data_IF_224661141096
#
_entry.id   IF_224661141096
#
_cell.length_a   1.000
_cell.length_b   1.000
_cell.length_c   1.000
_cell.angle_alpha   90.00
_cell.angle_beta   90.00
_cell.angle_gamma   90.00
#
_symmetry.space_group_name_H-M   'P 1'
#
loop_
_entity.id
_entity.type
_entity.pdbx_description
1 polymer ?
#
# COMPACT_ATOMS: atom_id res chain seq x y z
N UNK A 1 -22.42 -16.63 4.35
CA UNK A 1 -21.45 -16.17 5.05
C UNK A 1 -20.23 -15.30 3.92
N UNK A 2 -20.37 -14.33 3.68
CA UNK A 2 -19.97 -13.71 2.68
C UNK A 2 -18.22 -13.94 2.87
N UNK A 3 -17.66 -14.17 1.65
CA UNK A 3 -16.15 -14.24 1.35
C UNK A 3 -15.35 -13.43 2.20
N UNK A 4 -15.72 -12.18 2.28
CA UNK A 4 -14.95 -11.17 2.94
C UNK A 4 -15.38 -11.77 4.44
N UNK A 5 -15.86 -12.16 5.11
CA UNK A 5 -16.07 -12.68 6.48
C UNK A 5 -15.10 -14.12 6.78
N UNK A 6 -15.00 -14.71 5.69
CA UNK A 6 -13.94 -15.92 5.40
C UNK A 6 -12.54 -15.46 5.88
N UNK A 7 -12.06 -14.02 5.20
CA UNK A 7 -10.91 -13.29 4.81
C UNK A 7 -10.27 -13.12 6.09
N UNK A 8 -11.53 -12.35 6.88
CA UNK A 8 -11.39 -11.71 8.17
C UNK A 8 -10.69 -12.70 9.31
N UNK A 9 -11.45 -13.89 9.28
CA UNK A 9 -10.86 -15.26 10.07
C UNK A 9 -9.65 -15.45 10.04
N UNK A 10 -9.28 -15.53 8.39
CA UNK A 10 -7.88 -16.37 7.83
C UNK A 10 -6.94 -15.12 8.15
N UNK A 11 -7.16 -13.73 8.29
CA UNK A 11 -6.59 -12.40 8.53
C UNK A 11 -5.92 -12.68 9.90
N UNK A 12 -6.69 -12.59 10.93
CA UNK A 12 -6.81 -13.10 12.21
C UNK A 12 -5.78 -14.46 12.49
N UNK A 13 -6.14 -15.46 11.70
CA UNK A 13 -5.41 -16.65 11.92
C UNK A 13 -4.03 -16.31 11.76
N UNK A 14 -3.94 -15.56 10.78
CA UNK A 14 -2.29 -15.19 10.06
C UNK A 14 -1.70 -14.66 10.65
N UNK A 15 -1.57 -13.58 11.68
CA UNK A 15 -1.78 -12.50 12.49
C UNK A 15 -1.28 -13.22 13.86
N UNK A 16 -1.86 -14.42 14.15
CA UNK A 16 -1.97 -14.92 15.48
C UNK A 16 -0.84 -16.17 15.18
N UNK A 17 -0.83 -16.69 14.05
CA UNK A 17 0.39 -17.21 13.56
C UNK A 17 1.93 -16.53 13.15
N UNK A 18 2.06 -15.62 13.20
CA UNK A 18 3.11 -14.99 12.95
C UNK A 18 3.73 -14.75 11.61
N UNK A 19 2.42 -15.24 10.63
CA UNK A 19 2.65 -14.79 9.09
C UNK A 19 2.82 -13.99 9.00
N UNK A 20 1.71 -13.43 9.11
CA UNK A 20 1.61 -11.43 8.77
C UNK A 20 2.09 -10.72 10.16
N UNK A 21 2.61 -9.88 10.28
CA UNK A 21 2.68 -9.14 11.26
C UNK A 21 1.47 -8.03 11.69
N UNK A 22 1.30 -7.54 12.80
CA UNK A 22 0.18 -6.86 13.06
C UNK A 22 0.56 -5.00 12.61
N UNK A 23 1.89 -4.77 12.29
CA UNK A 23 2.47 -3.60 12.41
C UNK A 23 2.33 -3.29 11.21
N UNK A 24 2.18 -1.83 10.58
CA UNK A 24 1.87 -1.65 9.42
C UNK A 24 3.26 -1.92 8.48
N UNK A 25 3.50 -2.41 7.32
CA UNK A 25 4.25 -2.55 6.02
C UNK A 25 5.20 -0.79 6.31
N UNK A 26 6.29 -0.85 5.99
CA UNK A 26 7.19 0.02 5.80
C UNK A 26 7.14 0.62 4.35
N UNK A 27 6.82 0.24 3.31
CA UNK A 27 6.76 -0.52 2.01
C UNK A 27 5.89 -0.96 1.43
N UNK A 28 5.49 -0.36 -0.02
CA UNK A 28 3.95 -1.10 -0.45
C UNK A 28 4.08 -1.42 -1.71
N UNK A 29 4.17 -2.08 -2.51
CA UNK A 29 3.76 -2.07 -3.98
C UNK A 29 2.83 -2.94 -4.42
N UNK A 30 2.04 -2.09 -5.57
CA UNK A 30 0.83 -2.96 -6.13
C UNK A 30 1.44 -3.56 -7.70
N UNK A 31 1.10 -4.70 -7.80
CA UNK A 31 1.10 -5.57 -9.33
C UNK A 31 0.54 -6.59 -9.82
N UNK A 32 1.14 -6.87 -10.76
CA UNK A 32 0.15 -8.21 -11.20
C UNK A 32 0.88 -9.49 -10.17
N UNK A 33 0.04 -10.83 -9.95
CA UNK A 33 0.72 -11.21 -9.07
C UNK A 33 2.25 -12.11 -9.65
N UNK A 34 2.96 -12.73 -8.90
CA UNK A 34 4.41 -13.46 -9.38
C UNK A 34 3.69 -14.90 -8.72
N UNK A 35 3.50 -15.67 -8.38
CA UNK A 35 2.90 -16.85 -8.23
C UNK A 35 3.15 -17.26 -6.62
N UNK A 36 3.40 -16.30 -6.18
CA UNK A 36 3.62 -16.46 -4.20
C UNK A 36 2.80 -16.84 -3.56
N UNK A 37 2.55 -17.48 -2.61
CA UNK A 37 1.35 -18.04 -1.97
C UNK A 37 1.07 -16.66 -0.83
N UNK A 38 -0.54 -16.30 -1.07
CA UNK A 38 -0.81 -15.30 -0.34
C UNK A 38 -0.63 -15.89 1.22
N UNK A 39 -0.18 -15.39 2.02
CA UNK A 39 0.09 -15.99 3.74
C UNK A 39 -1.53 -15.56 4.81
N UNK A 40 -2.42 -15.20 3.46
CA UNK A 40 -3.93 -15.49 4.74
C UNK A 40 -4.83 -16.32 3.82
N UNK A 41 -4.69 -16.31 2.40
CA UNK A 41 -5.75 -17.25 2.39
C UNK A 41 -4.98 -18.78 1.61
N UNK A 42 -3.29 -18.50 1.67
CA UNK A 42 -2.51 -19.46 0.85
C UNK A 42 -2.69 -20.31 -0.33
N UNK A 43 -3.16 -19.49 -1.04
CA UNK A 43 -3.53 -19.62 -2.91
C UNK A 43 -2.78 -18.90 -3.49
N UNK A 44 -1.77 -19.34 -4.14
CA UNK A 44 -0.88 -18.29 -5.09
C UNK A 44 -1.41 -17.00 -5.86
N UNK A 45 -0.78 -16.37 -5.63
CA UNK A 45 -0.98 -14.90 -6.47
C UNK A 45 -0.91 -14.83 -7.92
N UNK A 46 -1.83 -15.26 -8.75
CA UNK A 46 -1.37 -15.40 -10.17
C UNK A 46 -1.21 -13.94 -11.06
N UNK A 47 -0.61 -14.06 -12.42
CA UNK A 47 -0.33 -12.91 -12.66
C UNK A 47 -1.20 -12.44 -13.37
N UNK A 48 -2.71 -13.15 -13.51
CA UNK A 48 -3.92 -12.39 -13.77
C UNK A 48 -4.41 -12.08 -12.50
N UNK A 49 -4.07 -12.01 -11.06
CA UNK A 49 -4.63 -11.16 -9.94
C UNK A 49 -3.72 -10.07 -9.37
N UNK A 50 -4.15 -9.08 -8.84
CA UNK A 50 -3.20 -7.86 -8.26
C UNK A 50 -2.70 -8.52 -6.89
N UNK A 51 -1.43 -8.57 -6.50
CA UNK A 51 -0.78 -8.54 -5.19
C UNK A 51 -0.32 -7.10 -4.91
N UNK A 52 -0.79 -7.45 -3.33
CA UNK A 52 0.78 -6.06 -2.70
C UNK A 52 1.39 -6.97 -2.21
N UNK A 53 2.98 -5.89 -2.20
CA UNK A 53 4.16 -7.04 -1.98
C UNK A 53 4.54 -5.64 -0.60
N UNK A 54 4.40 -6.45 0.48
CA UNK A 54 4.53 -5.82 1.86
C UNK A 54 6.01 -6.04 2.37
N UNK A 55 6.32 -4.78 2.06
CA UNK A 55 8.21 -4.80 3.08
C UNK A 55 8.03 -4.36 4.39
N UNK A 56 8.09 -5.25 5.29
CA UNK A 56 8.02 -4.50 6.70
C UNK A 56 9.07 -4.71 7.46
N UNK A 57 9.53 -3.50 8.68
CA UNK A 57 10.88 -3.22 8.91
C UNK A 57 12.16 -4.74 9.46
N UNK A 58 12.60 -4.66 8.81
CA UNK A 58 13.92 -5.93 9.41
C UNK A 58 13.74 -6.01 11.02
N UNK A 59 13.40 -7.13 11.51
CA UNK A 59 13.89 -7.69 12.73
C UNK A 59 14.82 -8.65 13.03
N UNK A 60 15.83 -8.54 14.00
CA UNK A 60 16.93 -9.20 13.92
C UNK A 60 16.68 -10.84 13.56
N UNK A 61 15.54 -11.49 13.56
CA UNK A 61 15.07 -12.79 13.22
C UNK A 61 14.86 -12.84 11.84
N UNK A 62 14.71 -11.93 10.92
CA UNK A 62 14.22 -11.78 9.65
C UNK A 62 15.41 -10.71 9.09
N UNK A 63 16.51 -10.82 8.96
CA UNK A 63 17.75 -10.23 8.43
C UNK A 63 17.54 -9.82 6.72
N UNK A 64 16.75 -10.80 6.19
CA UNK A 64 16.95 -10.14 4.74
C UNK A 64 15.39 -9.43 4.40
N UNK A 65 14.86 -9.29 4.98
CA UNK A 65 13.43 -7.79 5.29
C UNK A 65 12.46 -8.56 4.07
N UNK A 66 12.18 -9.72 4.30
CA UNK A 66 11.27 -10.20 3.53
C UNK A 66 9.97 -9.26 2.75
N UNK A 67 10.06 -9.34 1.80
CA UNK A 67 8.23 -9.06 0.72
C UNK A 67 7.33 -9.73 1.04
N UNK A 68 6.02 -9.34 1.59
CA UNK A 68 5.23 -10.26 1.76
C UNK A 68 4.37 -10.04 0.17
N UNK A 69 3.80 -11.42 -0.06
CA UNK A 69 2.90 -11.12 -1.44
C UNK A 69 1.42 -11.30 -1.23
N UNK A 70 0.59 -10.23 -1.28
CA UNK A 70 -0.66 -10.67 -0.72
C UNK A 70 -1.95 -9.99 -1.43
N UNK A 71 -3.09 -11.14 -1.96
CA UNK A 71 -4.28 -10.94 -3.03
C UNK A 71 -5.05 -9.49 -2.61
N UNK A 72 -5.03 -8.74 -3.10
CA UNK A 72 -5.58 -7.22 -2.65
C UNK A 72 -7.23 -7.27 -1.84
N UNK A 73 -7.56 -8.32 -2.07
CA UNK A 73 -8.61 -8.42 -0.92
C UNK A 73 -8.12 -9.13 0.06
N UNK A 74 -7.11 -10.08 0.33
CA UNK A 74 -6.69 -10.43 1.42
C UNK A 74 -5.98 -9.36 2.22
N UNK A 75 -5.41 -8.46 1.72
CA UNK A 75 -4.79 -6.94 1.82
C UNK A 75 -5.93 -6.57 3.06
N UNK A 76 -7.31 -6.02 2.43
CA UNK A 76 -8.27 -5.24 2.83
C UNK A 76 -8.85 -6.02 4.35
N UNK A 77 -8.79 -7.34 4.25
CA UNK A 77 -9.26 -8.45 5.34
C UNK A 77 -8.47 -8.04 6.57
N UNK A 78 -7.16 -8.02 6.29
CA UNK A 78 -5.88 -7.80 6.94
C UNK A 78 -5.43 -6.53 7.64
N UNK A 79 -5.93 -5.75 6.72
CA UNK A 79 -6.31 -3.90 7.35
C UNK A 79 -7.31 -3.55 8.45
N UNK A 80 -8.42 -4.29 8.25
CA UNK A 80 -9.82 -4.21 9.07
C UNK A 80 -9.04 -5.35 10.39
N UNK A 81 -8.39 -6.08 10.24
CA UNK A 81 -8.04 -6.99 11.51
C UNK A 81 -6.98 -6.29 12.38
N UNK A 82 -5.74 -5.93 11.72
CA UNK A 82 -4.88 -5.00 12.04
C UNK A 82 -5.63 -3.77 13.17
N UNK A 83 -6.41 -3.15 12.49
CA UNK A 83 -6.59 -2.05 12.79
C UNK A 83 -8.21 -1.93 14.02
N UNK A 84 -8.78 -3.24 14.22
CA UNK A 84 -9.34 -3.81 15.09
C UNK A 84 -8.97 -4.34 16.63
N UNK A 85 -7.76 -4.83 16.24
CA UNK A 85 -6.55 -5.19 17.27
C UNK A 85 -5.44 -3.65 17.98
N UNK A 86 -5.34 -2.72 17.14
CA UNK A 86 -4.82 -1.60 17.41
C UNK A 86 -5.57 -0.09 17.32
N UNK A 87 -6.71 -0.17 18.35
CA UNK A 87 -7.63 0.72 18.39
C UNK A 87 -6.98 2.39 18.86
N UNK A 88 -5.33 2.17 18.87
CA UNK A 88 -4.73 3.63 19.55
C UNK A 88 -4.05 4.71 18.46
N UNK A 89 -4.14 3.41 17.02
CA UNK A 89 -3.37 3.99 15.89
C UNK A 89 -3.41 3.74 14.85
N UNK A 90 -4.94 3.52 14.82
CA UNK A 90 -5.45 3.62 13.53
C UNK A 90 -5.08 4.62 12.75
N UNK A 91 -4.53 4.37 11.51
CA UNK A 91 -3.79 4.64 10.27
C UNK A 91 -5.51 5.68 9.79
N UNK A 92 -5.17 7.01 9.20
CA UNK A 92 -6.35 7.36 8.37
C UNK A 92 -6.51 6.28 7.16
N UNK A 93 -7.80 6.00 6.56
CA UNK A 93 -7.89 5.30 5.41
C UNK A 93 -7.18 5.68 4.26
N UNK A 94 -6.44 5.02 3.28
CA UNK A 94 -5.70 4.99 2.37
C UNK A 94 -6.70 5.57 1.49
N UNK A 95 -7.27 7.12 1.41
CA UNK A 95 -8.38 7.32 0.73
C UNK A 95 -9.28 8.84 1.23
N UNK A 96 -8.00 9.62 1.00
CA UNK A 96 -8.73 10.66 1.28
C UNK A 96 -6.91 12.04 0.52
N UNK A 97 -6.59 11.84 -0.39
CA UNK A 97 -5.94 12.66 -1.32
C UNK A 97 -7.38 13.76 -1.71
N UNK A 98 -7.60 14.76 -0.73
CA UNK A 98 -8.69 16.03 -1.07
C UNK A 98 -7.53 16.78 -1.30
N UNK A 99 -7.64 16.68 -2.70
CA UNK A 99 -7.22 17.42 -3.76
C UNK A 99 -7.59 19.04 -3.24
N UNK A 100 -6.91 19.22 -2.43
CA UNK A 100 -7.24 20.83 -2.10
C UNK A 100 -7.04 21.71 -3.69
N UNK A 101 -8.19 22.30 -3.82
CA UNK A 101 -8.19 22.85 -5.32
C UNK A 101 -7.37 23.92 -5.14
N UNK A 102 -5.77 24.12 -5.36
CA UNK A 102 -5.20 25.04 -5.96
C UNK A 102 -4.76 24.72 -7.13
N UNK A 103 -5.78 26.31 -7.73
CA UNK A 103 -6.07 26.16 -9.06
C UNK A 103 -4.51 26.77 -10.05
N UNK A 104 -4.21 26.24 -9.90
CA UNK A 104 -2.68 26.70 -10.95
C UNK A 104 -3.19 27.25 -11.83
N UNK A 105 -2.80 28.71 -12.19
CA UNK A 105 -2.89 29.14 -13.23
C UNK A 105 -2.43 29.06 -14.42
N UNK A 106 -2.44 28.21 -15.01
CA UNK A 106 -1.49 28.18 -16.75
C UNK A 106 -1.22 29.40 -17.08
N UNK A 107 -0.31 30.11 -16.70
CA UNK A 107 0.66 31.14 -17.27
C UNK A 107 1.92 30.75 -18.02
N UNK A 108 1.19 30.07 -19.23
CA UNK A 108 2.70 29.60 -20.43
C UNK A 108 3.09 31.30 -20.59
N UNK A 109 4.01 31.26 -20.20
CA UNK A 109 5.61 32.14 -19.99
C UNK A 109 6.53 31.65 -21.19
N UNK A 110 5.78 32.46 -22.66
CA UNK A 110 6.30 32.35 -23.71
C UNK A 110 7.68 33.14 -23.47
N UNK A 111 8.93 33.00 -23.71
CA UNK A 111 9.96 33.84 -23.96
C UNK A 111 9.64 34.23 -25.16
N UNK A 112 9.76 35.36 -25.06
CA UNK A 112 10.58 36.92 -26.02
C UNK A 112 11.08 37.75 -25.37
N UNK A 113 12.25 38.11 -26.25
CA UNK A 113 13.45 38.93 -25.61
C UNK A 113 12.85 40.13 -25.89
N UNK A 114 14.34 41.18 -24.61
CA UNK A 114 14.24 42.52 -24.70
C UNK A 114 14.91 43.01 -25.99
N UNK A 115 14.67 44.17 -26.54
CA UNK A 115 15.52 45.25 -27.21
C UNK A 115 15.05 46.60 -27.27
N UNK A 116 15.36 47.55 -27.43
CA UNK A 116 17.38 47.79 -27.55
C UNK A 116 17.34 49.38 -26.69
N UNK A 117 18.19 49.60 -26.17
CA UNK A 117 18.85 50.90 -26.10
C UNK A 117 20.37 51.51 -26.18
N UNK A 118 19.81 52.09 -27.03
CA UNK A 118 21.23 52.84 -27.70
C UNK A 118 22.07 54.21 -26.39
N UNK A 119 23.34 54.33 -26.60
CA UNK A 119 23.67 55.56 -26.76
C UNK A 119 25.08 56.11 -25.85
N UNK A 120 26.15 56.00 -25.15
CA UNK A 120 26.72 57.13 -25.26
C UNK A 120 27.62 56.92 -26.60
#
# INVERSE_FOLDING_TARGET
>A
MSDDNVLIEKAREAIQSGRLPRRPPVRMWGGPGVGHHCPICREPVTAEQIEYELEFPRDEFDPDGGSEHVHLRCYDAWEVVRNSLDPGRASPPAGSIERDGVKHPAEFVVGSPPSPRQAA
#
